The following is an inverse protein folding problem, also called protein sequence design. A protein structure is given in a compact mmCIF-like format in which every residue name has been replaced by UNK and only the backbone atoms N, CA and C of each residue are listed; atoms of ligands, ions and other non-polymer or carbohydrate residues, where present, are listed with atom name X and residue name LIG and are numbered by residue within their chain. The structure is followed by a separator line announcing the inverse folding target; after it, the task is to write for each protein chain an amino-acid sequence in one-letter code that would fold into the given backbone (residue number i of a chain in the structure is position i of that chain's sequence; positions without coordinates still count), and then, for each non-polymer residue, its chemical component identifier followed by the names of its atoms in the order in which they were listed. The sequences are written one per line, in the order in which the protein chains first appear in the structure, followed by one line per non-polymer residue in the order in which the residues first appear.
data_IF_487384835997
#
_entry.id   IF_487384835997
#
_cell.length_a   1.000
_cell.length_b   1.000
_cell.length_c   1.000
_cell.angle_alpha   90.00
_cell.angle_beta   90.00
_cell.angle_gamma   90.00
#
_symmetry.space_group_name_H-M   'P 1'
#
loop_
_entity.id
_entity.type
_entity.pdbx_description
1 polymer ?
#
# COMPACT_ATOMS: atom_id res chain seq x y z
N UNK A 1 20.20 37.01 13.32
CA UNK A 1 20.96 35.43 13.44
C UNK A 1 19.69 34.81 12.06
N UNK A 2 19.09 35.14 11.72
CA UNK A 2 18.29 34.70 10.71
C UNK A 2 18.90 34.37 9.15
N UNK A 3 19.34 33.00 8.70
CA UNK A 3 19.76 32.80 7.40
C UNK A 3 20.09 31.17 8.01
N UNK A 4 19.82 30.30 8.23
CA UNK A 4 19.98 28.42 8.06
C UNK A 4 19.05 27.74 8.69
N UNK A 5 17.53 27.82 7.37
CA UNK A 5 17.13 26.20 7.26
C UNK A 5 16.95 26.51 5.35
N UNK A 6 18.17 26.41 4.74
CA UNK A 6 17.64 26.62 2.90
C UNK A 6 16.21 25.22 2.76
N UNK A 7 14.94 25.84 3.14
CA UNK A 7 13.78 25.57 2.74
C UNK A 7 13.70 24.58 1.43
N UNK A 8 14.39 22.98 1.65
CA UNK A 8 14.12 22.28 0.34
C UNK A 8 12.92 22.35 -0.45
N UNK A 9 13.28 23.46 -1.53
CA UNK A 9 12.09 23.79 -2.38
C UNK A 9 11.54 22.28 -2.91
N UNK A 10 9.82 22.62 -2.56
CA UNK A 10 8.87 21.40 -3.39
C UNK A 10 8.74 22.12 -4.69
N UNK A 11 9.12 20.63 -5.90
CA UNK A 11 9.06 20.99 -7.20
C UNK A 11 7.29 20.83 -7.51
N UNK A 12 7.24 21.23 -8.58
CA UNK A 12 6.08 21.30 -9.62
C UNK A 12 6.11 20.62 -10.91
N UNK A 13 5.74 19.53 -10.89
CA UNK A 13 5.74 18.91 -12.34
C UNK A 13 4.63 19.01 -12.82
N UNK A 14 3.99 19.24 -14.36
CA UNK A 14 3.13 18.89 -14.87
C UNK A 14 2.90 17.05 -15.37
N UNK A 15 1.83 16.92 -15.34
CA UNK A 15 1.37 15.18 -15.38
C UNK A 15 1.66 14.64 -16.59
N UNK A 16 1.43 15.64 -17.37
CA UNK A 16 1.40 15.35 -18.77
C UNK A 16 3.08 15.44 -19.43
N UNK A 17 3.87 16.09 -18.49
CA UNK A 17 5.34 16.02 -18.93
C UNK A 17 6.28 14.65 -18.26
N UNK A 18 5.17 14.40 -17.47
CA UNK A 18 5.85 12.96 -17.16
C UNK A 18 6.77 11.79 -17.70
N UNK A 19 5.92 11.37 -18.88
CA UNK A 19 6.41 10.76 -19.92
C UNK A 19 7.38 11.36 -20.70
N UNK A 20 7.27 12.40 -21.02
CA UNK A 20 8.52 12.74 -21.94
C UNK A 20 10.05 12.81 -21.12
N UNK A 21 9.92 13.87 -19.91
CA UNK A 21 10.87 14.07 -19.14
C UNK A 21 11.60 12.42 -18.59
N UNK A 22 11.01 11.15 -18.51
CA UNK A 22 11.52 9.96 -18.22
C UNK A 22 12.24 9.75 -19.93
N UNK A 23 11.49 9.77 -20.48
CA UNK A 23 12.18 9.15 -22.16
C UNK A 23 13.32 10.23 -22.30
N UNK A 24 13.34 11.59 -22.03
CA UNK A 24 14.55 12.60 -22.59
C UNK A 24 15.18 11.97 -21.62
N UNK A 25 15.38 11.53 -20.50
CA UNK A 25 16.56 11.43 -19.63
C UNK A 25 16.97 9.65 -19.47
N UNK A 26 16.11 9.10 -20.41
CA UNK A 26 16.38 7.79 -20.96
C UNK A 26 16.29 7.04 -19.32
N UNK A 27 15.09 7.06 -18.57
CA UNK A 27 15.00 6.35 -17.86
C UNK A 27 14.41 5.34 -17.26
N UNK A 28 14.73 4.30 -16.73
CA UNK A 28 13.76 2.50 -16.86
C UNK A 28 12.59 3.24 -16.19
N UNK A 29 11.23 2.92 -16.62
CA UNK A 29 9.85 2.68 -16.17
C UNK A 29 9.65 1.38 -15.75
N UNK A 30 9.15 1.33 -14.65
CA UNK A 30 8.74 0.11 -13.84
C UNK A 30 7.48 0.35 -14.07
N UNK A 31 7.12 -1.02 -13.53
CA UNK A 31 5.03 -1.53 -13.70
C UNK A 31 4.91 -0.34 -12.33
N UNK A 32 5.19 -0.11 -11.36
CA UNK A 32 5.09 0.80 -9.92
C UNK A 32 5.05 2.32 -10.81
N UNK A 33 5.98 3.05 -12.00
CA UNK A 33 6.28 4.26 -11.96
C UNK A 33 4.97 4.22 -13.73
N UNK A 34 4.40 3.52 -14.08
CA UNK A 34 3.52 3.56 -14.74
C UNK A 34 2.32 4.28 -14.06
N UNK A 35 1.76 4.01 -12.52
CA UNK A 35 1.03 5.30 -12.20
C UNK A 35 0.92 6.33 -11.98
N UNK A 36 2.05 6.78 -12.97
CA UNK A 36 2.48 7.96 -12.61
C UNK A 36 2.46 9.05 -14.14
N UNK A 37 2.19 7.91 -14.88
CA UNK A 37 2.18 8.41 -16.54
C UNK A 37 0.52 8.65 -17.30
N UNK A 38 0.55 9.38 -17.90
CA UNK A 38 -0.71 9.35 -18.71
C UNK A 38 -0.63 8.23 -19.73
N UNK A 39 -1.43 7.46 -19.77
CA UNK A 39 -1.33 6.53 -21.09
C UNK A 39 -1.33 6.86 -22.58
N UNK A 40 -0.79 6.70 -23.79
CA UNK A 40 -0.94 8.00 -24.76
C UNK A 40 -1.73 8.11 -25.62
N UNK A 41 -3.09 7.66 -25.55
CA UNK A 41 -4.10 8.17 -26.05
C UNK A 41 -4.17 9.72 -26.10
N UNK A 42 -3.65 10.49 -25.25
CA UNK A 42 -4.03 12.30 -25.47
C UNK A 42 -2.34 12.45 -25.64
N UNK A 43 -1.28 12.20 -25.98
CA UNK A 43 0.16 12.99 -26.57
C UNK A 43 -0.68 13.43 -27.69
N UNK A 44 -0.38 14.91 -27.77
CA UNK A 44 -0.69 15.58 -28.47
C UNK A 44 1.28 16.15 -28.89
N UNK A 45 2.39 15.10 -29.38
CA UNK A 45 3.62 15.35 -29.45
C UNK A 45 3.77 16.95 -29.47
N UNK A 46 3.83 17.64 -28.81
CA UNK A 46 4.42 19.14 -28.35
C UNK A 46 5.67 18.60 -27.59
N UNK A 47 6.78 18.61 -28.27
CA UNK A 47 8.25 18.74 -27.69
C UNK A 47 8.36 20.06 -27.06
N UNK A 48 7.48 21.38 -27.57
CA UNK A 48 7.61 22.28 -27.34
C UNK A 48 7.35 22.87 -26.12
N UNK A 49 6.31 22.08 -24.80
CA UNK A 49 5.93 22.11 -23.54
C UNK A 49 7.36 21.77 -22.44
N UNK A 50 7.69 20.78 -23.04
CA UNK A 50 8.82 20.08 -22.08
C UNK A 50 9.96 20.77 -22.46
N UNK A 51 10.51 21.05 -24.02
CA UNK A 51 11.31 22.09 -23.21
C UNK A 51 11.90 23.52 -22.65
N UNK A 52 10.57 24.02 -22.77
CA UNK A 52 9.66 25.23 -21.94
C UNK A 52 10.37 24.80 -20.73
N UNK A 53 9.63 23.72 -20.20
CA UNK A 53 9.77 23.34 -18.69
C UNK A 53 11.28 23.42 -18.20
N UNK A 54 11.90 22.34 -19.11
CA UNK A 54 13.37 22.56 -18.79
C UNK A 54 14.22 23.96 -18.88
N UNK A 55 13.82 24.12 -19.90
CA UNK A 55 14.56 25.49 -20.18
C UNK A 55 14.19 26.50 -18.72
N UNK A 56 13.10 26.65 -18.10
CA UNK A 56 12.70 27.47 -16.97
C UNK A 56 12.84 26.79 -16.17
N UNK A 57 13.16 25.87 -15.84
CA UNK A 57 14.03 25.41 -14.67
C UNK A 57 15.76 25.15 -14.19
N UNK A 58 16.51 25.68 -15.35
CA UNK A 58 17.83 26.07 -15.40
C UNK A 58 18.25 26.51 -13.76
N UNK A 59 19.50 25.65 -13.44
CA UNK A 59 20.00 24.42 -13.93
C UNK A 59 19.17 23.06 -13.61
N UNK A 60 18.17 22.27 -14.21
CA UNK A 60 17.87 21.11 -13.45
C UNK A 60 18.90 20.62 -12.54
N UNK A 61 19.04 20.61 -11.35
CA UNK A 61 20.28 19.79 -10.35
C UNK A 61 19.89 18.10 -10.79
N UNK A 62 20.97 17.98 -10.22
CA UNK A 62 21.07 16.60 -10.14
C UNK A 62 20.04 15.96 -9.30
N UNK A 63 19.61 16.43 -8.76
CA UNK A 63 18.54 15.92 -6.90
C UNK A 63 17.02 15.80 -8.17
N UNK A 64 17.09 16.87 -9.03
CA UNK A 64 16.10 16.69 -9.69
C UNK A 64 15.65 15.37 -10.66
N UNK A 65 16.32 15.16 -11.13
CA UNK A 65 16.78 13.91 -12.06
C UNK A 65 16.24 12.83 -11.02
N UNK A 66 17.28 12.96 -9.74
CA UNK A 66 17.14 11.91 -9.15
C UNK A 66 15.18 11.35 -8.45
N UNK A 67 14.65 12.67 -8.67
CA UNK A 67 13.08 12.24 -7.85
C UNK A 67 12.70 11.73 -8.95
N UNK A 68 12.68 12.19 -10.88
CA UNK A 68 12.36 11.59 -11.61
C UNK A 68 12.25 10.33 -12.21
N UNK A 69 13.72 9.94 -11.41
CA UNK A 69 14.21 8.76 -11.75
C UNK A 69 13.50 7.70 -10.63
N UNK A 70 13.21 8.18 -9.22
CA UNK A 70 12.54 7.80 -8.22
C UNK A 70 10.95 7.21 -8.60
N UNK A 71 9.97 8.48 -9.53
CA UNK A 71 9.44 8.86 -10.10
C UNK A 71 8.75 7.25 -10.83
N UNK A 72 9.94 7.24 -11.55
CA UNK A 72 9.93 6.56 -12.99
C UNK A 72 10.42 4.84 -12.73
N UNK A 73 10.87 4.74 -11.44
CA UNK A 73 11.57 3.39 -11.31
C UNK A 73 10.71 3.32 -9.49
N UNK A 74 10.14 3.32 -8.78
CA UNK A 74 9.67 3.17 -7.22
C UNK A 74 9.89 1.59 -7.14
N UNK A 75 10.66 1.44 -5.95
CA UNK A 75 10.98 -0.09 -5.02
C UNK A 75 9.63 -0.14 -4.08
N UNK A 76 9.45 0.90 -3.33
CA UNK A 76 8.14 1.20 -2.85
C UNK A 76 7.38 2.21 -3.10
N UNK A 77 6.11 1.80 -3.30
CA UNK A 77 4.95 2.97 -3.18
C UNK A 77 3.79 2.63 -2.19
N UNK A 78 3.56 3.57 -1.83
CA UNK A 78 2.39 3.87 -0.84
C UNK A 78 1.68 5.02 -0.97
N UNK A 79 0.15 4.50 -1.19
CA UNK A 79 -0.80 5.58 -1.32
C UNK A 79 -1.25 5.83 0.00
N UNK A 80 -1.40 7.15 0.64
CA UNK A 80 -1.51 7.15 1.88
C UNK A 80 -2.76 8.53 2.31
N UNK A 81 -3.66 7.93 2.88
CA UNK A 81 -4.95 8.57 3.57
C UNK A 81 -5.21 8.91 4.72
N UNK A 82 -5.28 9.82 4.65
CA UNK A 82 -5.50 10.19 6.29
C UNK A 82 -6.35 10.99 6.62
N UNK A 83 -7.43 10.32 7.71
CA UNK A 83 -9.08 11.01 7.83
C UNK A 83 -8.77 11.50 9.29
N UNK A 84 -9.05 12.99 9.41
CA UNK A 84 -8.86 13.92 10.60
C UNK A 84 -9.84 14.22 10.96
N UNK A 85 -10.01 13.83 12.64
CA UNK A 85 -11.89 14.44 12.91
C UNK A 85 -13.23 14.22 12.22
N UNK A 86 -12.93 13.41 11.46
CA UNK A 86 -14.24 13.56 10.27
C UNK A 86 -14.52 15.03 9.69
N UNK A 87 -13.43 15.88 9.44
CA UNK A 87 -13.90 17.14 8.74
C UNK A 87 -12.38 17.08 7.63
N UNK A 88 -11.21 16.31 8.18
CA UNK A 88 -9.96 16.65 6.59
C UNK A 88 -9.89 15.84 6.46
N UNK A 89 -9.33 15.26 5.22
CA UNK A 89 -8.94 14.07 4.39
C UNK A 89 -7.61 14.72 3.77
N UNK A 90 -6.08 13.84 3.95
CA UNK A 90 -5.78 14.36 3.15
C UNK A 90 -5.06 13.10 1.99
N UNK A 91 -4.58 13.61 1.17
CA UNK A 91 -3.72 11.97 0.04
C UNK A 91 -2.63 12.15 -0.33
N UNK A 92 -1.95 11.33 -0.10
CA UNK A 92 -0.59 11.68 -0.59
C UNK A 92 -0.09 9.83 -1.23
N UNK A 93 0.97 10.59 -2.40
CA UNK A 93 2.00 9.28 -2.31
C UNK A 93 3.08 9.23 -1.52
N UNK A 94 3.73 7.98 -1.10
CA UNK A 94 4.90 8.57 -0.70
C UNK A 94 5.84 7.38 -1.58
N UNK A 95 7.15 7.66 -2.06
CA UNK A 95 7.95 6.61 -2.50
C UNK A 95 9.12 6.67 -2.42
N UNK A 96 9.87 5.50 -2.62
CA UNK A 96 11.48 5.44 -2.61
C UNK A 96 12.35 4.49 -4.09
N UNK A 97 12.76 4.89 -4.44
CA UNK A 97 14.05 4.55 -5.20
C UNK A 97 14.84 3.46 -5.16
N UNK A 98 15.03 3.40 -3.70
CA UNK A 98 16.22 3.21 -2.74
C UNK A 98 16.04 2.53 -1.38
N UNK A 99 17.11 1.16 -1.53
CA UNK A 99 17.05 0.56 -0.37
C UNK A 99 17.69 0.85 0.74
N UNK A 100 18.51 1.32 0.63
CA UNK A 100 19.23 2.25 1.98
C UNK A 100 18.68 3.05 3.04
N UNK A 101 18.15 2.91 4.32
CA UNK A 101 17.57 3.05 5.42
C UNK A 101 17.49 5.07 4.86
N UNK A 102 18.46 5.49 5.09
CA UNK A 102 19.03 6.87 4.88
C UNK A 102 18.53 7.68 2.91
N UNK A 103 17.98 6.58 2.38
CA UNK A 103 17.77 6.62 1.03
C UNK A 103 16.17 8.00 0.89
N UNK A 104 16.36 8.35 0.60
CA UNK A 104 14.98 9.94 0.63
C UNK A 104 14.04 9.80 -0.26
N UNK A 105 12.96 9.51 0.57
CA UNK A 105 10.96 9.55 0.29
C UNK A 105 10.99 10.51 -0.40
N UNK A 106 9.89 10.78 -1.17
CA UNK A 106 9.30 11.69 -2.10
C UNK A 106 7.85 11.23 -1.48
N UNK A 107 7.05 12.98 -0.98
CA UNK A 107 6.00 12.78 -0.88
C UNK A 107 5.24 13.38 -2.36
N UNK A 108 4.31 12.80 -3.05
CA UNK A 108 3.63 13.59 -4.38
C UNK A 108 2.08 13.57 -4.08
N UNK A 109 1.25 14.64 -4.62
CA UNK A 109 0.29 14.83 -4.31
C UNK A 109 -0.57 15.59 -5.53
N UNK A 110 -1.46 15.11 -6.34
CA UNK A 110 -2.08 16.24 -7.32
C UNK A 110 -2.41 17.22 -6.80
N UNK A 111 -2.00 18.69 -7.21
CA UNK A 111 -2.63 19.76 -6.89
C UNK A 111 -2.78 20.21 -8.52
N UNK A 112 -3.81 21.68 -8.33
CA UNK A 112 -4.16 22.33 -9.48
C UNK A 112 -4.98 21.86 -10.28
N UNK A 113 -6.28 20.98 -9.55
CA UNK A 113 -7.31 20.24 -9.92
C UNK A 113 -6.60 18.79 -10.93
N UNK A 114 -5.67 18.59 -10.40
CA UNK A 114 -4.73 17.40 -10.76
C UNK A 114 -4.15 17.46 -12.15
N UNK A 115 -4.18 18.72 -12.95
CA UNK A 115 -2.93 18.82 -13.72
C UNK A 115 -1.19 18.87 -13.42
N UNK A 116 -0.95 18.72 -12.20
CA UNK A 116 0.48 18.83 -11.61
C UNK A 116 0.67 18.22 -10.86
N UNK A 117 1.66 17.85 -10.36
CA UNK A 117 2.39 16.95 -9.24
C UNK A 117 3.19 17.89 -8.06
N UNK A 118 2.63 17.77 -7.42
CA UNK A 118 3.21 18.43 -6.15
C UNK A 118 4.78 17.36 -5.30
N UNK A 119 5.55 17.79 -5.51
CA UNK A 119 6.69 16.67 -4.71
C UNK A 119 7.63 17.28 -3.98
N UNK A 120 7.68 16.78 -3.11
CA UNK A 120 8.25 16.99 -1.56
C UNK A 120 9.03 15.60 -0.96
N UNK A 121 10.53 16.26 -1.15
CA UNK A 121 11.36 15.22 -0.80
C UNK A 121 11.57 15.50 1.09
N UNK A 122 11.52 14.02 1.72
CA UNK A 122 11.53 13.61 3.02
C UNK A 122 12.82 12.73 3.11
N UNK A 123 14.02 13.48 4.46
CA UNK A 123 15.42 12.68 4.66
C UNK A 123 15.73 11.24 4.67
N UNK A 124 14.67 10.73 5.25
CA UNK A 124 14.31 9.20 5.27
C UNK A 124 13.42 8.54 5.45
N UNK A 125 13.48 7.03 6.31
CA UNK A 125 11.79 6.77 6.48
C UNK A 125 11.62 7.13 7.82
N UNK A 126 12.75 7.24 8.84
CA UNK A 126 12.46 7.59 10.22
C UNK A 126 11.63 9.11 9.94
N UNK A 127 11.98 10.03 9.45
CA UNK A 127 11.13 11.07 8.92
C UNK A 127 9.83 11.37 8.27
N UNK A 128 9.55 9.95 7.81
CA UNK A 128 8.45 9.54 6.99
C UNK A 128 7.48 9.30 8.12
N UNK A 129 7.68 8.55 8.60
CA UNK A 129 6.82 7.53 9.86
C UNK A 129 6.74 8.39 11.07
N UNK A 130 7.78 9.50 11.64
CA UNK A 130 7.41 10.46 12.37
C UNK A 130 6.13 11.26 11.99
N UNK A 131 5.98 11.59 10.67
CA UNK A 131 5.80 12.58 10.08
C UNK A 131 4.02 12.01 9.86
N UNK A 132 4.06 10.77 9.70
CA UNK A 132 2.46 9.81 9.85
C UNK A 132 2.13 9.74 11.26
N UNK A 133 2.98 9.49 12.09
CA UNK A 133 2.86 9.24 13.28
C UNK A 133 2.48 10.15 13.95
N UNK A 134 2.41 11.31 14.07
CA UNK A 134 2.09 12.92 14.50
C UNK A 134 0.60 12.52 14.53
N UNK A 135 -0.20 11.96 13.50
CA UNK A 135 -1.58 12.09 13.33
C UNK A 135 -2.12 11.02 14.79
N UNK A 136 -1.39 10.22 14.79
CA UNK A 136 -2.01 8.85 15.49
C UNK A 136 -1.20 9.22 17.30
N UNK A 137 -0.66 9.76 17.72
CA UNK A 137 0.22 9.69 18.68
C UNK A 137 -0.34 11.25 19.39
N UNK A 138 -1.31 11.92 18.97
CA UNK A 138 -2.11 13.14 20.33
C UNK A 138 -3.55 12.14 20.35
N UNK A 139 -3.43 12.84 21.93
CA UNK A 139 -4.74 12.53 22.35
C UNK A 139 -4.76 11.47 23.88
N UNK A 140 -5.26 10.96 24.44
CA UNK A 140 -5.63 9.84 25.74
C UNK A 140 -4.46 8.95 25.48
N UNK A 141 -4.02 8.47 26.77
CA UNK A 141 -3.77 7.18 26.51
C UNK A 141 -4.23 6.17 25.99
N UNK A 142 -3.51 5.24 25.32
CA UNK A 142 -4.08 3.95 24.53
C UNK A 142 -4.22 3.10 25.29
N UNK A 143 -4.97 2.25 25.50
CA UNK A 143 -5.49 1.25 26.08
C UNK A 143 -5.39 -0.21 25.36
N UNK A 144 -4.55 -1.16 24.98
CA UNK A 144 -4.93 -2.67 24.55
C UNK A 144 -6.08 -3.36 25.34
N UNK A 145 -5.92 -3.95 24.26
CA UNK A 145 -7.33 -4.80 24.53
C UNK A 145 -6.74 -6.69 24.06
N UNK A 146 -7.25 -7.66 24.27
CA UNK A 146 -6.86 -8.84 23.83
C UNK A 146 -8.03 -9.28 22.55
N UNK A 147 -8.77 -7.83 21.97
CA UNK A 147 -9.70 -8.45 20.92
C UNK A 147 -8.77 -7.93 19.86
N UNK A 148 -8.46 -9.59 19.36
CA UNK A 148 -7.71 -9.72 18.10
C UNK A 148 -8.81 -11.23 17.45
N UNK A 149 -8.53 -11.04 16.13
CA UNK A 149 -8.75 -11.81 15.25
C UNK A 149 -8.98 -11.82 13.79
N UNK A 150 -9.09 -12.95 12.75
CA UNK A 150 -8.58 -12.59 11.40
C UNK A 150 -9.66 -13.35 11.24
N UNK A 151 -10.75 -11.90 9.66
CA UNK A 151 -11.48 -12.43 8.79
C UNK A 151 -11.21 -12.46 7.50
N UNK A 152 -12.57 -12.52 6.34
CA UNK A 152 -12.05 -12.71 5.04
C UNK A 152 -12.48 -11.01 4.46
N UNK A 153 -11.64 -10.82 3.22
CA UNK A 153 -12.47 -9.65 3.26
C UNK A 153 -13.59 -9.22 2.81
N UNK A 154 -14.22 -9.69 2.27
CA UNK A 154 -15.76 -10.20 2.76
C UNK A 154 -16.92 -9.91 4.22
N UNK A 155 -15.81 -10.40 4.99
CA UNK A 155 -16.21 -10.68 6.58
C UNK A 155 -15.69 -9.10 6.57
N UNK A 156 -14.75 -8.44 6.90
CA UNK A 156 -14.03 -7.23 7.39
C UNK A 156 -15.10 -5.66 6.09
N UNK A 157 -15.27 -5.99 5.34
CA UNK A 157 -16.30 -5.00 4.68
C UNK A 157 -17.81 -4.91 5.06
N UNK A 158 -18.40 -6.11 5.57
CA UNK A 158 -19.65 -6.64 6.31
C UNK A 158 -19.52 -5.51 7.62
N UNK A 159 -18.17 -5.81 8.63
CA UNK A 159 -17.85 -5.44 9.57
C UNK A 159 -17.88 -4.09 9.62
N UNK A 160 -17.49 -3.42 8.82
CA UNK A 160 -16.87 -1.86 8.24
C UNK A 160 -18.62 -1.22 8.07
N UNK A 161 -19.11 -1.77 7.39
CA UNK A 161 -20.58 -1.61 6.97
C UNK A 161 -21.34 -1.39 7.78
N UNK A 162 -21.36 -2.62 8.81
CA UNK A 162 -21.77 -2.16 10.31
C UNK A 162 -21.75 -1.08 11.48
N UNK A 163 -19.98 -0.67 11.43
CA UNK A 163 -19.92 0.33 11.78
C UNK A 163 -20.45 1.39 11.54
N UNK A 164 -20.47 1.76 10.06
CA UNK A 164 -21.62 2.70 9.73
C UNK A 164 -22.65 3.33 10.18
N UNK A 165 -23.69 1.57 9.78
CA UNK A 165 -25.08 1.58 9.68
C UNK A 165 -24.68 2.38 12.09
N UNK A 166 -23.83 1.74 12.79
CA UNK A 166 -24.49 1.85 13.65
C UNK A 166 -23.82 3.15 14.01
N UNK A 167 -23.21 4.27 13.56
CA UNK A 167 -23.15 5.40 13.60
C UNK A 167 -23.99 6.17 13.44
N UNK A 168 -24.73 5.71 11.78
CA UNK A 168 -25.66 6.17 11.36
C UNK A 168 -27.06 6.38 12.94
N UNK A 169 -27.30 4.87 13.14
CA UNK A 169 -28.52 4.80 14.41
C UNK A 169 -28.10 5.84 15.69
N UNK A 170 -26.44 6.21 16.39
CA UNK A 170 -26.07 6.42 17.44
C UNK A 170 -26.93 8.25 17.25
N UNK A 171 -26.70 8.93 16.01
CA UNK A 171 -26.36 10.26 15.37
C UNK A 171 -28.00 10.30 15.18
N UNK A 172 -28.77 9.28 14.63
CA UNK A 172 -29.95 9.48 14.53
C UNK A 172 -31.36 9.73 15.59
N UNK A 173 -30.71 8.57 16.53
CA UNK A 173 -30.73 8.74 17.83
C UNK A 173 -30.60 9.95 19.23
N UNK A 174 -29.92 10.30 18.56
CA UNK A 174 -29.12 11.44 19.35
C UNK A 174 -30.03 12.62 18.84
N UNK A 175 -30.38 13.14 17.62
CA UNK A 175 -30.83 14.08 16.80
C UNK A 175 -32.42 13.87 17.62
N UNK A 176 -32.85 12.71 17.05
CA UNK A 176 -34.50 12.88 17.28
C UNK A 176 -34.66 12.10 19.34
N UNK A 177 -33.64 12.51 20.04
CA UNK A 177 -34.00 12.21 21.21
C UNK A 177 -34.54 10.91 21.81
N UNK A 178 -33.89 9.93 20.90
CA UNK A 178 -34.59 8.62 21.07
C UNK A 178 -33.72 7.67 21.81
N UNK A 179 -33.94 6.31 22.67
CA UNK A 179 -32.80 5.59 23.01
C UNK A 179 -32.10 4.91 21.44
N UNK A 180 -31.24 4.36 21.83
CA UNK A 180 -30.49 3.63 20.59
C UNK A 180 -31.03 2.03 20.65
N UNK A 181 -31.41 1.53 19.26
CA UNK A 181 -31.93 0.19 19.43
C UNK A 181 -30.89 -0.65 19.69
N UNK A 182 -31.07 -1.35 20.58
CA UNK A 182 -30.33 -2.73 20.97
C UNK A 182 -29.94 -4.13 19.68
N UNK A 183 -31.31 -3.71 18.09
CA UNK A 183 -30.91 -4.63 17.57
C UNK A 183 -31.10 -3.90 16.09
N UNK A 184 -30.34 -4.40 14.96
CA UNK A 184 -30.42 -3.86 13.53
C UNK A 184 -30.94 -4.92 12.65
N UNK A 185 -32.00 -4.35 11.53
CA UNK A 185 -32.66 -5.34 11.03
C UNK A 185 -31.28 -5.66 9.73
N UNK A 186 -31.57 -6.96 9.16
CA UNK A 186 -30.81 -6.89 8.22
C UNK A 186 -30.44 -6.61 6.87
N UNK A 187 -32.22 -6.65 6.33
CA UNK A 187 -32.52 -5.71 5.37
C UNK A 187 -32.08 -4.12 5.75
N UNK A 188 -31.91 -3.63 6.75
CA UNK A 188 -31.34 -2.39 6.59
C UNK A 188 -30.11 -2.48 6.89
N UNK A 189 -29.48 -3.20 7.17
CA UNK A 189 -27.99 -2.96 6.83
C UNK A 189 -27.17 -3.71 5.37
N UNK A 190 -28.00 -4.18 4.55
CA UNK A 190 -27.87 -4.68 3.10
C UNK A 190 -27.95 -3.56 2.86
N UNK A 191 -28.97 -2.73 2.90
CA UNK A 191 -29.63 -1.38 2.34
C UNK A 191 -28.71 -0.59 1.97
N UNK A 192 -27.92 -0.44 3.19
CA UNK A 192 -26.78 0.59 3.96
C UNK A 192 -25.75 -0.16 3.38
N UNK A 193 -25.21 -1.12 2.77
CA UNK A 193 -24.21 -1.29 2.39
C UNK A 193 -24.27 -1.21 0.55
N UNK A 194 -25.22 -1.38 0.31
CA UNK A 194 -25.12 -1.07 -1.45
C UNK A 194 -25.34 0.55 -1.45
N UNK A 195 -26.09 1.23 -0.30
CA UNK A 195 -25.78 2.49 -0.39
C UNK A 195 -24.34 3.10 -0.17
N UNK A 196 -23.62 2.46 0.54
CA UNK A 196 -22.26 3.56 0.38
C UNK A 196 -21.27 3.10 -0.30
N UNK A 197 -21.60 2.20 -1.55
CA UNK A 197 -21.18 2.06 -2.86
C UNK A 197 -21.43 3.37 -3.73
N UNK A 198 -22.92 3.84 -3.77
CA UNK A 198 -23.26 4.69 -4.96
C UNK A 198 -22.85 6.31 -4.07
N UNK A 199 -22.83 6.22 -2.97
CA UNK A 199 -22.35 7.83 -2.70
C UNK A 199 -20.95 7.72 -1.57
N UNK A 200 -20.19 8.81 -2.21
CA UNK A 200 -19.27 9.11 -1.61
C UNK A 200 -19.26 9.68 -0.21
N UNK A 201 -19.05 9.27 0.98
CA UNK A 201 -19.33 10.07 2.42
C UNK A 201 -18.08 9.75 3.20
N UNK A 202 -17.16 10.53 3.35
CA UNK A 202 -16.58 10.59 4.21
C UNK A 202 -16.28 10.13 5.89
N UNK A 203 -17.44 11.04 6.28
CA UNK A 203 -18.07 10.46 7.04
C UNK A 203 -18.20 9.31 7.98
N UNK A 204 -17.83 8.19 6.92
CA UNK A 204 -18.03 7.06 7.15
C UNK A 204 -17.35 6.24 7.22
N UNK A 205 -17.18 4.79 7.31
CA UNK A 205 -15.51 4.30 7.65
C UNK A 205 -15.41 3.61 6.49
N UNK A 206 -16.58 3.01 6.09
CA UNK A 206 -16.57 1.87 4.87
C UNK A 206 -15.86 2.99 3.57
N UNK A 207 -16.30 4.10 3.61
CA UNK A 207 -15.53 5.16 1.98
C UNK A 207 -13.77 5.54 2.65
N UNK A 208 -13.47 5.02 3.42
CA UNK A 208 -11.71 5.27 3.92
C UNK A 208 -11.21 3.73 3.62
N UNK A 209 -11.97 2.64 3.24
CA UNK A 209 -11.32 1.15 2.72
C UNK A 209 -11.63 1.11 1.59
N UNK A 210 -12.65 1.46 0.95
CA UNK A 210 -13.02 0.98 -0.60
C UNK A 210 -11.69 0.79 -1.61
N UNK A 211 -10.25 1.71 -1.29
CA UNK A 211 -9.89 1.34 -1.96
C UNK A 211 -8.95 -0.06 -1.95
N UNK A 212 -8.68 -0.75 -0.77
CA UNK A 212 -8.31 -1.56 -0.53
C UNK A 212 -9.54 -3.43 -1.09
N UNK A 213 -10.63 -2.65 -1.48
CA UNK A 213 -11.55 -4.07 -1.63
C UNK A 213 -11.30 -4.01 -3.23
N UNK A 214 -11.46 -5.08 -3.61
CA UNK A 214 -11.83 -5.58 -4.95
C UNK A 214 -12.81 -4.99 -5.55
N UNK A 215 -13.11 -5.09 -6.48
CA UNK A 215 -14.29 -4.70 -7.35
C UNK A 215 -15.70 -5.15 -7.19
N UNK A 216 -15.41 -6.35 -7.24
CA UNK A 216 -16.79 -7.71 -6.80
C UNK A 216 -17.03 -7.83 -5.55
N UNK A 217 -16.37 -6.84 -4.59
CA UNK A 217 -16.51 -7.24 -3.29
C UNK A 217 -17.22 -5.57 -2.51
N UNK A 218 -17.48 -4.51 -3.81
CA UNK A 218 -18.59 -3.17 -3.63
C UNK A 218 -19.65 -3.62 -4.24
N UNK A 219 -20.38 -4.75 -4.99
CA UNK A 219 -21.47 -5.03 -5.07
C UNK A 219 -21.64 -6.87 -4.25
N UNK A 220 -22.21 -7.18 -3.07
CA UNK A 220 -22.39 -8.55 -3.22
C UNK A 220 -24.02 -9.29 -3.10
N UNK A 221 -24.14 -10.36 -3.53
CA UNK A 221 -25.24 -10.98 -3.56
C UNK A 221 -25.80 -11.53 -2.28
N UNK A 222 -27.02 -11.04 -2.34
CA UNK A 222 -27.91 -11.39 -0.60
C UNK A 222 -27.76 -12.90 0.26
N UNK A 223 -27.07 -13.83 -0.57
CA UNK A 223 -26.79 -15.14 0.11
C UNK A 223 -25.38 -15.24 0.53
N UNK A 224 -24.37 -14.72 -0.51
CA UNK A 224 -23.16 -14.22 0.07
C UNK A 224 -23.42 -13.36 1.30
N UNK A 225 -23.96 -12.19 1.28
CA UNK A 225 -23.96 -11.24 2.54
C UNK A 225 -24.23 -12.05 4.02
N UNK A 226 -25.85 -13.25 3.61
CA UNK A 226 -25.75 -13.87 4.42
C UNK A 226 -24.83 -14.87 5.42
N UNK A 227 -24.26 -15.26 4.62
CA UNK A 227 -23.34 -16.20 4.59
C UNK A 227 -22.71 -15.73 5.51
N UNK A 228 -21.98 -14.54 5.34
CA UNK A 228 -20.86 -13.60 6.02
C UNK A 228 -21.49 -13.26 7.66
N UNK A 229 -22.76 -12.60 7.41
CA UNK A 229 -23.47 -11.99 8.79
C UNK A 229 -23.36 -13.42 9.69
N UNK A 230 -23.56 -14.64 9.49
CA UNK A 230 -23.12 -16.33 10.00
C UNK A 230 -21.83 -16.51 11.01
N UNK A 231 -21.04 -16.29 9.79
CA UNK A 231 -19.70 -16.30 10.40
C UNK A 231 -19.35 -14.92 11.17
N UNK A 232 -19.54 -14.01 11.12
CA UNK A 232 -19.58 -12.61 11.96
C UNK A 232 -20.32 -13.26 12.92
N UNK A 233 -21.21 -14.18 13.54
CA UNK A 233 -22.10 -14.79 14.54
C UNK A 233 -21.21 -15.72 15.05
N UNK A 234 -20.30 -16.43 14.63
CA UNK A 234 -19.64 -18.08 14.84
C UNK A 234 -18.28 -17.11 15.73
N UNK A 235 -17.80 -15.46 15.01
CA UNK A 235 -16.65 -15.25 15.53
C UNK A 235 -17.11 -13.75 16.93
N UNK A 236 -18.43 -14.79 17.52
CA UNK A 236 -18.72 -13.95 18.63
C UNK A 236 -18.00 -12.26 18.50
N UNK A 237 -18.80 -11.96 17.37
CA UNK A 237 -18.59 -10.15 17.36
C UNK A 237 -20.11 -9.81 17.17
N UNK A 238 -21.26 -10.41 16.77
CA UNK A 238 -22.54 -10.45 16.86
C UNK A 238 -23.35 -11.21 17.02
N UNK A 239 -24.66 -10.84 17.70
CA UNK A 239 -25.40 -11.82 17.69
C UNK A 239 -26.68 -12.26 16.78
N UNK A 240 -27.10 -13.22 16.03
CA UNK A 240 -28.37 -13.24 14.97
C UNK A 240 -29.60 -13.94 15.40
N UNK A 241 -31.00 -13.15 15.70
CA UNK A 241 -31.95 -13.68 15.49
C UNK A 241 -32.65 -13.67 14.68
N UNK A 242 -33.13 -14.80 13.69
CA UNK A 242 -34.10 -14.31 13.12
C UNK A 242 -33.54 -13.19 11.57
N UNK A 243 -34.24 -12.02 11.96
CA UNK A 243 -34.11 -11.13 10.58
C UNK A 243 -33.18 -9.62 11.27
N UNK A 244 -32.91 -9.81 12.60
CA UNK A 244 -32.31 -9.00 13.44
C UNK A 244 -30.58 -9.21 13.85
N UNK A 245 -30.11 -8.44 14.45
CA UNK A 245 -28.36 -8.39 14.27
C UNK A 245 -28.16 -7.84 15.81
N UNK A 246 -27.48 -8.22 16.94
CA UNK A 246 -27.38 -7.45 18.17
C UNK A 246 -25.81 -7.55 18.16
N UNK A 247 -25.19 -6.53 18.84
CA UNK A 247 -24.11 -7.02 19.34
C UNK A 247 -23.50 -7.38 20.08
N UNK A 248 -22.56 -8.46 20.57
CA UNK A 248 -22.23 -9.19 21.66
C UNK A 248 -21.14 -7.98 22.40
N UNK A 249 -20.81 -8.13 23.73
CA UNK A 249 -20.02 -7.49 24.26
C UNK A 249 -18.49 -6.78 24.14
N UNK A 250 -18.13 -7.93 23.48
CA UNK A 250 -16.69 -7.79 22.42
C UNK A 250 -17.12 -6.82 21.14
N UNK A 251 -17.99 -7.27 20.58
CA UNK A 251 -18.47 -6.93 19.27
C UNK A 251 -19.02 -4.86 19.96
N UNK A 252 -19.88 -4.89 20.69
CA UNK A 252 -19.86 -3.71 21.25
C UNK A 252 -18.71 -2.64 21.60
N UNK A 253 -17.68 -3.03 22.17
CA UNK A 253 -16.64 -2.61 22.59
C UNK A 253 -15.57 -2.20 21.07
N UNK A 254 -15.30 -2.97 20.17
CA UNK A 254 -14.59 -2.72 19.25
C UNK A 254 -15.56 -1.77 18.00
N UNK A 255 -17.15 -1.82 17.93
CA UNK A 255 -18.11 -0.71 17.41
C UNK A 255 -17.98 0.52 17.80
N UNK A 256 -18.24 1.21 19.10
CA UNK A 256 -18.07 1.75 20.16
C UNK A 256 -16.68 2.75 19.80
N UNK A 257 -15.38 1.72 20.08
CA UNK A 257 -14.00 2.27 19.90
C UNK A 257 -13.93 2.82 17.94
N UNK A 258 -14.65 1.83 17.08
CA UNK A 258 -14.50 2.04 15.84
C UNK A 258 -15.28 3.80 15.13
N UNK A 259 -16.62 4.01 15.88
CA UNK A 259 -17.20 5.01 16.08
C UNK A 259 -16.73 6.26 16.55
N UNK A 260 -16.24 6.17 17.34
CA UNK A 260 -15.79 7.50 18.49
C UNK A 260 -13.75 7.76 17.90
N UNK A 261 -13.67 6.75 16.68
CA UNK A 261 -12.05 7.35 16.16
C UNK A 261 -11.90 9.25 15.63
N UNK A 262 -10.74 9.14 15.81
CA UNK A 262 -10.41 10.24 15.68
C UNK A 262 -9.38 10.64 14.19
N UNK A 263 -8.87 9.34 14.46
CA UNK A 263 -7.86 9.60 12.99
C UNK A 263 -7.79 8.24 12.70
N UNK A 264 -7.98 8.18 11.10
CA UNK A 264 -7.53 6.84 10.22
C UNK A 264 -6.50 7.29 9.16
N UNK A 265 -5.52 6.80 9.58
CA UNK A 265 -4.38 6.37 8.65
C UNK A 265 -4.33 4.95 7.94
N UNK A 266 -4.72 5.36 6.33
CA UNK A 266 -5.05 4.14 5.16
C UNK A 266 -3.97 4.04 4.25
N UNK A 267 -2.93 3.15 4.26
CA UNK A 267 -1.92 2.73 3.76
C UNK A 267 -1.97 2.16 2.61
N UNK A 268 -2.53 2.08 1.44
CA UNK A 268 -2.32 0.97 -0.01
C UNK A 268 -0.50 0.97 0.20
N UNK A 269 0.00 -0.19 0.01
CA UNK A 269 0.86 -0.48 -0.24
C UNK A 269 1.25 -1.23 -1.44
N UNK A 270 2.34 -1.14 -2.66
CA UNK A 270 2.92 -1.85 -3.72
C UNK A 270 4.08 -1.20 -3.87
N UNK A 271 5.02 -2.78 -3.68
CA UNK A 271 6.48 -3.09 -3.79
C UNK A 271 6.90 -4.57 -4.25
N UNK A 272 7.95 -4.78 -4.13
CA UNK A 272 8.68 -5.66 -4.29
C UNK A 272 8.95 -6.42 -3.14
N UNK A 273 8.75 -7.64 -3.25
CA UNK A 273 9.05 -8.52 -1.91
C UNK A 273 10.69 -9.22 -2.19
N UNK A 274 11.34 -9.73 -1.10
CA UNK A 274 12.69 -10.95 -1.33
C UNK A 274 12.63 -11.07 -2.45
N UNK A 275 11.56 -11.86 -3.12
CA UNK A 275 11.83 -12.63 -4.55
C UNK A 275 11.29 -11.64 -5.59
N UNK A 276 11.74 -10.73 -5.68
CA UNK A 276 11.81 -9.68 -6.92
C UNK A 276 10.09 -9.64 -7.49
N UNK A 277 8.82 -10.49 -6.57
CA UNK A 277 7.89 -10.18 -6.94
C UNK A 277 6.94 -9.30 -6.69
N UNK A 278 5.86 -8.92 -7.63
CA UNK A 278 5.58 -7.56 -7.21
C UNK A 278 4.18 -7.93 -6.39
N UNK A 279 4.08 -7.30 -4.97
CA UNK A 279 3.22 -7.34 -3.97
C UNK A 279 2.35 -5.88 -3.72
N UNK A 280 1.07 -6.52 -2.61
CA UNK A 280 0.32 -5.27 -2.22
C UNK A 280 0.18 -5.70 -0.93
N UNK A 281 0.04 -4.69 -0.36
CA UNK A 281 -0.41 -4.77 1.43
C UNK A 281 -1.09 -3.52 1.54
N UNK A 282 -2.06 -3.87 2.30
CA UNK A 282 -3.03 -2.49 2.90
C UNK A 282 -2.86 -2.81 4.14
N UNK A 283 -2.73 -1.29 5.09
CA UNK A 283 -2.32 -0.99 6.35
C UNK A 283 -3.75 -0.53 6.93
N UNK A 284 -4.27 -0.31 7.86
CA UNK A 284 -5.03 0.60 8.13
C UNK A 284 -4.82 0.87 9.83
N UNK A 285 -4.84 1.79 9.91
CA UNK A 285 -4.78 2.28 11.83
C UNK A 285 -5.43 3.72 12.01
N UNK A 286 -6.22 2.46 13.01
CA UNK A 286 -7.35 3.41 13.60
C UNK A 286 -7.56 4.17 14.78
N UNK A 287 -7.04 5.34 15.39
CA UNK A 287 -7.16 6.00 16.58
C UNK A 287 -8.44 6.64 16.59
N UNK A 288 -9.57 5.87 17.67
CA UNK A 288 -9.81 6.28 19.27
C UNK A 288 -9.63 6.90 19.82
N UNK A 289 -10.36 7.48 20.55
CA UNK A 289 -9.91 7.82 22.15
C UNK A 289 -9.40 7.19 22.79
N UNK A 290 -9.40 5.89 23.48
CA UNK A 290 -8.68 5.57 24.38
C UNK A 290 -8.10 3.95 23.61
N UNK A 291 -8.06 4.44 22.13
CA UNK A 291 -7.55 2.68 21.58
C UNK A 291 -6.97 3.04 20.92
N UNK A 292 -6.08 2.29 20.07
CA UNK A 292 -5.40 2.21 18.95
C UNK A 292 -5.79 0.80 18.09
N UNK A 293 -6.41 1.05 16.28
CA UNK A 293 -6.56 -0.66 16.06
C UNK A 293 -5.56 -0.50 14.77
N UNK A 294 -4.74 -1.74 14.61
CA UNK A 294 -4.58 -2.09 13.50
C UNK A 294 -4.82 -2.90 12.76
N UNK A 295 -5.24 -2.85 11.49
CA UNK A 295 -5.85 -3.80 10.56
C UNK A 295 -4.96 -4.06 9.21
N UNK A 296 -4.07 -5.13 9.51
CA UNK A 296 -3.53 -5.66 8.28
C UNK A 296 -3.94 -6.29 7.16
N UNK A 297 -4.71 -5.75 5.95
CA UNK A 297 -5.33 -6.11 4.93
C UNK A 297 -4.26 -7.09 3.73
N UNK A 298 -4.71 -7.89 3.65
CA UNK A 298 -4.31 -8.44 2.05
C UNK A 298 -5.26 -8.58 1.53
N UNK A 299 -4.66 -7.62 0.00
CA UNK A 299 -5.90 -7.09 -0.88
C UNK A 299 -6.14 -7.65 -1.98
N UNK A 300 -5.50 -9.39 -2.04
CA UNK A 300 -5.39 -10.31 -2.75
C UNK A 300 -7.43 -11.07 -2.70
N UNK A 301 -7.63 -11.85 -3.59
CA UNK A 301 -9.32 -12.22 -3.91
C UNK A 301 -9.30 -13.11 -2.75
N UNK A 302 -8.39 -14.02 -2.05
CA UNK A 302 -8.57 -14.66 -0.66
C UNK A 302 -8.05 -14.48 0.33
N UNK A 303 -7.28 -12.87 0.24
CA UNK A 303 -6.50 -12.07 1.41
C UNK A 303 -7.23 -12.25 2.88
N UNK A 304 -7.03 -12.31 3.87
CA UNK A 304 -7.05 -12.18 4.91
C UNK A 304 -7.15 -10.20 5.53
N UNK A 305 -7.91 -10.34 6.58
CA UNK A 305 -7.58 -9.04 7.51
C UNK A 305 -7.43 -9.67 8.82
N UNK A 306 -6.22 -9.17 9.31
CA UNK A 306 -5.95 -8.97 10.89
C UNK A 306 -5.87 -8.37 11.47
N UNK A 307 -7.13 -8.71 12.64
CA UNK A 307 -7.62 -7.13 13.39
C UNK A 307 -6.93 -6.88 14.80
N UNK A 308 -6.30 -6.06 14.55
CA UNK A 308 -5.31 -6.35 16.38
C UNK A 308 -5.58 -4.78 17.39
N UNK A 309 -6.11 -4.67 18.49
CA UNK A 309 -5.29 -3.60 19.57
C UNK A 309 -4.03 -3.64 19.92
N UNK A 310 -3.39 -2.43 19.66
CA UNK A 310 -2.00 -2.03 19.40
C UNK A 310 -1.54 -1.03 20.60
N UNK A 311 -0.56 -0.83 21.12
CA UNK A 311 0.13 0.62 21.37
C UNK A 311 0.82 1.76 20.43
N UNK A 312 1.33 2.51 20.98
CA UNK A 312 1.97 3.33 20.49
C UNK A 312 2.99 3.22 19.85
N UNK A 313 3.95 1.91 20.52
CA UNK A 313 5.30 1.54 20.07
C UNK A 313 5.07 1.12 18.85
N UNK A 314 4.71 0.13 19.06
CA UNK A 314 4.22 -1.42 18.47
C UNK A 314 3.35 -0.87 16.92
N UNK A 315 2.91 0.43 17.08
CA UNK A 315 2.60 1.10 15.85
C UNK A 315 3.42 1.68 15.11
N UNK A 316 4.42 2.37 15.75
CA UNK A 316 5.95 3.00 15.16
C UNK A 316 6.32 2.09 14.65
N UNK A 317 6.79 0.58 15.35
CA UNK A 317 7.64 -0.37 14.58
C UNK A 317 6.66 -1.33 13.16
N UNK A 318 5.71 -1.20 13.32
CA UNK A 318 4.45 -1.34 11.89
C UNK A 318 5.07 -0.76 10.99
N UNK A 319 4.67 0.65 11.19
CA UNK A 319 5.14 1.58 10.22
C UNK A 319 6.00 1.26 9.53
N UNK A 320 7.17 1.57 10.90
CA UNK A 320 9.13 0.85 9.97
C UNK A 320 9.32 0.32 9.22
N UNK A 321 8.54 -1.37 9.67
CA UNK A 321 8.86 -2.30 8.93
C UNK A 321 7.65 -2.49 7.48
N UNK A 322 6.65 -1.96 7.59
CA UNK A 322 5.84 -1.04 6.33
C UNK A 322 6.29 -0.80 5.71
N UNK A 323 7.32 0.48 5.75
CA UNK A 323 7.64 1.55 5.13
C UNK A 323 9.56 0.99 4.53
N UNK A 324 9.24 0.01 5.33
CA UNK A 324 10.88 -0.68 4.80
C UNK A 324 11.25 -1.48 2.94
N UNK A 325 11.70 -1.09 2.38
CA UNK A 325 11.81 -1.84 0.97
C UNK A 325 12.74 -2.92 1.14
N UNK A 326 12.13 -4.34 0.13
CA UNK A 326 13.02 -5.12 0.74
C UNK A 326 13.53 -5.88 -0.87
N UNK A 327 12.77 -5.29 -1.60
CA UNK A 327 12.71 -5.80 -3.53
C UNK A 327 13.54 -4.67 -4.06
N UNK A 328 13.90 -5.53 -5.37
CA UNK A 328 14.11 -4.56 -6.41
C UNK A 328 13.28 -4.95 -7.54
N UNK A 329 13.56 -3.36 -8.39
CA UNK A 329 12.27 -3.36 -9.30
C UNK A 329 12.83 -4.50 -10.67
N UNK A 330 11.58 -4.93 -11.32
CA UNK A 330 11.73 -5.51 -12.39
C UNK A 330 11.55 -4.91 -13.60
N UNK A 331 12.71 -4.42 -14.01
CA UNK A 331 12.46 -3.13 -15.51
C UNK A 331 11.85 -3.98 -16.28
N UNK A 332 10.65 -3.33 -17.17
CA UNK A 332 10.06 -4.49 -18.16
C UNK A 332 10.67 -4.42 -18.84
N UNK A 333 11.33 -5.19 -20.12
CA UNK A 333 11.92 -5.19 -20.89
C UNK A 333 11.13 -4.30 -22.47
N UNK A 334 9.74 -3.95 -22.56
CA UNK A 334 9.08 -2.83 -23.11
C UNK A 334 9.72 -1.76 -23.90
N UNK A 335 10.86 -1.69 -22.54
CA UNK A 335 11.49 0.02 -22.49
C UNK A 335 12.73 -0.24 -24.39
N UNK A 336 12.92 -1.44 -24.25
CA UNK A 336 13.90 -1.58 -25.49
C UNK A 336 13.28 -1.18 -27.40
N UNK A 337 11.90 -0.69 -27.78
CA UNK A 337 11.31 -0.72 -28.81
C UNK A 337 11.35 0.96 -29.15
N UNK A 338 11.30 1.96 -28.20
CA UNK A 338 11.49 2.84 -28.47
C UNK A 338 12.71 3.57 -29.22
N UNK A 339 13.44 2.75 -30.11
CA UNK A 339 14.28 3.49 -30.35
C UNK A 339 15.01 2.13 -31.42
N UNK A 340 14.49 2.10 -32.78
CA UNK A 340 14.85 1.18 -34.06
C UNK A 340 13.91 1.45 -35.12
N UNK A 341 13.89 2.81 -35.69
CA UNK A 341 12.96 2.64 -37.07
C UNK A 341 14.45 3.10 -37.90
N UNK A 342 15.01 1.92 -38.34
CA UNK A 342 15.84 1.70 -39.44
C UNK A 342 15.55 0.35 -40.35
N UNK A 343 15.00 0.31 -41.89
CA UNK A 343 15.25 -0.20 -42.42
C UNK A 343 15.25 -1.63 -42.54
N UNK A 344 14.12 -2.28 -43.06
CA UNK A 344 13.89 -3.50 -43.68
C UNK A 344 15.12 -4.31 -43.85
N UNK A 345 15.54 -5.84 -43.79
CA UNK A 345 15.76 -6.79 -44.49
C UNK A 345 15.60 -7.96 -43.86
N UNK A 346 15.04 -9.35 -44.54
CA UNK A 346 14.12 -10.55 -44.00
C UNK A 346 15.42 -11.42 -44.12
N UNK A 347 15.37 -12.23 -42.84
CA UNK A 347 15.65 -13.75 -43.07
C UNK A 347 14.58 -14.79 -41.86
N UNK A 348 14.37 -15.79 -42.45
CA UNK A 348 13.59 -16.54 -41.03
C UNK A 348 14.39 -17.80 -40.31
N UNK A 349 14.10 -17.93 -39.05
CA UNK A 349 14.95 -18.49 -37.54
C UNK A 349 15.44 -19.92 -37.81
N UNK A 350 16.75 -19.94 -37.36
CA UNK A 350 16.88 -22.00 -36.66
C UNK A 350 17.10 -21.56 -34.96
N UNK A 351 17.41 -22.63 -34.67
CA UNK A 351 16.96 -22.60 -33.17
C UNK A 351 17.88 -23.09 -32.47
N UNK A 352 18.08 -22.61 -31.11
CA UNK A 352 19.42 -23.21 -30.24
C UNK A 352 19.48 -22.43 -28.87
N UNK A 353 18.67 -22.83 -27.90
CA UNK A 353 19.01 -22.07 -26.48
C UNK A 353 20.02 -22.40 -26.22
N UNK A 354 20.78 -20.79 -25.61
CA UNK A 354 21.70 -21.21 -24.43
C UNK A 354 21.39 -19.84 -23.49
N UNK A 355 21.82 -19.69 -22.19
CA UNK A 355 21.30 -18.48 -21.06
C UNK A 355 22.50 -17.24 -21.21
N UNK A 356 22.06 -16.57 -20.96
CA UNK A 356 22.90 -14.81 -20.65
C UNK A 356 23.97 -15.32 -20.40
N UNK A 357 25.55 -15.22 -21.15
CA UNK A 357 26.71 -15.14 -20.33
C UNK A 357 26.84 -13.71 -20.02
N UNK A 358 26.47 -13.24 -19.11
CA UNK A 358 27.10 -12.24 -18.75
C UNK A 358 27.45 -12.29 -16.91
N UNK A 359 28.42 -11.28 -16.45
CA UNK A 359 29.06 -11.09 -15.57
C UNK A 359 27.97 -10.47 -14.42
N UNK A 360 27.37 -10.70 -13.56
CA UNK A 360 26.29 -10.41 -12.60
C UNK A 360 27.15 -8.76 -11.58
N UNK A 361 28.20 -8.83 -11.86
CA UNK A 361 29.21 -7.57 -11.23
C UNK A 361 29.73 -6.79 -11.48
N UNK A 362 30.14 -6.71 -13.00
CA UNK A 362 30.28 -5.70 -13.98
C UNK A 362 29.82 -5.90 -15.74
N UNK A 363 28.55 -6.85 -16.28
CA UNK A 363 28.21 -6.77 -17.12
C UNK A 363 29.22 -7.49 -18.47
N UNK A 364 30.59 -7.45 -17.93
CA UNK A 364 31.01 -8.09 -19.12
C UNK A 364 31.08 -9.65 -19.89
N UNK A 365 30.98 -10.13 -20.75
CA UNK A 365 30.56 -11.32 -20.99
C UNK A 365 31.78 -12.28 -20.82
N UNK A 366 31.07 -13.29 -20.70
CA UNK A 366 32.31 -14.32 -19.90
C UNK A 366 32.21 -15.50 -20.88
N UNK A 367 33.08 -16.37 -21.02
CA UNK A 367 33.23 -17.22 -22.09
C UNK A 367 32.66 -18.69 -21.22
N UNK A 368 32.08 -19.64 -21.92
CA UNK A 368 31.73 -21.13 -21.52
C UNK A 368 32.52 -21.76 -20.81
N UNK A 369 32.70 -21.86 -19.68
CA UNK A 369 33.05 -22.61 -18.66
C UNK A 369 34.21 -21.64 -17.67
N UNK A 370 34.15 -20.58 -17.59
CA UNK A 370 34.70 -19.20 -16.86
C UNK A 370 34.44 -19.73 -14.98
N UNK A 371 34.92 -20.18 -14.38
CA UNK A 371 34.49 -20.18 -12.94
C UNK A 371 34.82 -18.84 -12.52
N UNK A 372 35.39 -18.36 -12.66
CA UNK A 372 35.75 -16.39 -12.17
C UNK A 372 36.01 -15.85 -13.74
N UNK A 373 35.08 -14.39 -13.15
CA UNK A 373 35.12 -13.47 -14.10
C UNK A 373 36.76 -12.79 -14.56
N UNK A 374 37.38 -12.94 -15.65
CA UNK A 374 38.34 -12.43 -16.36
C UNK A 374 38.28 -10.87 -15.76
N UNK A 375 37.53 -10.13 -15.86
CA UNK A 375 37.63 -8.68 -15.65
C UNK A 375 37.64 -7.93 -14.82
N UNK A 376 36.94 -8.78 -13.43
CA UNK A 376 36.50 -8.62 -11.71
C UNK A 376 36.94 -9.45 -10.88
N UNK A 377 37.04 -10.76 -11.50
CA UNK A 377 37.54 -11.82 -10.31
C UNK A 377 36.30 -12.57 -9.92
N UNK A 378 35.21 -12.14 -9.60
CA UNK A 378 34.09 -12.34 -9.24
C UNK A 378 33.49 -14.17 -9.91
N UNK A 379 33.33 -15.08 -8.39
CA UNK A 379 33.63 -16.22 -9.13
C UNK A 379 31.64 -16.70 -9.61
N UNK A 380 31.79 -17.67 -10.18
CA UNK A 380 30.41 -17.57 -11.40
C UNK A 380 29.94 -19.23 -10.46
N UNK A 381 29.40 -19.13 -9.60
CA UNK A 381 28.67 -20.44 -8.70
C UNK A 381 26.94 -20.16 -8.64
N UNK A 382 26.72 -21.45 -9.11
CA UNK A 382 25.09 -22.23 -8.89
C UNK A 382 24.63 -22.50 -7.90
N UNK A 383 23.70 -22.13 -7.77
CA UNK A 383 22.94 -22.16 -5.49
C UNK A 383 22.20 -23.28 -6.08
N UNK A 384 21.68 -24.60 -5.03
CA UNK A 384 20.95 -25.49 -5.16
C UNK A 384 19.93 -24.81 -4.02
N UNK A 385 18.70 -25.31 -4.26
CA UNK A 385 17.33 -25.03 -3.65
C UNK A 385 17.73 -25.68 -1.70
N UNK A 386 16.69 -24.47 -0.78
CA UNK A 386 16.73 -24.56 0.51
C UNK A 386 15.47 -25.64 0.79
N UNK A 387 15.88 -26.66 2.21
CA UNK A 387 15.39 -27.71 2.82
C UNK A 387 14.55 -26.78 3.61
N UNK A 388 13.14 -27.74 3.65
CA UNK A 388 12.13 -27.25 4.36
C UNK A 388 11.73 -27.17 6.06
N UNK A 389 12.27 -26.37 6.60
CA UNK A 389 11.88 -25.66 7.89
C UNK A 389 11.38 -26.47 9.02
N UNK A 390 10.87 -27.35 10.11
CA UNK A 390 9.87 -27.93 10.94
C UNK A 390 9.98 -26.36 12.16
N UNK A 391 8.74 -25.97 12.21
CA UNK A 391 8.43 -25.00 13.55
C UNK A 391 8.58 -25.94 14.91
N UNK A 392 9.76 -24.85 15.56
CA UNK A 392 10.19 -25.34 16.99
C UNK A 392 9.00 -25.32 18.09
N UNK A 393 7.93 -24.51 18.30
CA UNK A 393 6.85 -24.36 18.62
C UNK A 393 6.04 -25.28 18.75
N UNK A 394 5.17 -25.19 17.33
CA UNK A 394 4.22 -26.43 17.53
C UNK A 394 4.48 -27.74 16.34
N UNK A 395 5.72 -27.68 16.01
CA UNK A 395 5.64 -28.95 14.91
C UNK A 395 4.89 -28.88 13.27
N UNK A 396 4.45 -27.81 13.27
CA UNK A 396 4.09 -27.87 11.86
C UNK A 396 5.16 -27.38 10.80
N UNK A 397 4.90 -28.37 9.71
CA UNK A 397 5.64 -27.53 8.74
C UNK A 397 4.98 -26.26 7.62
N UNK A 398 5.85 -24.68 8.09
CA UNK A 398 5.18 -23.68 7.45
C UNK A 398 5.37 -23.84 5.94
N UNK A 399 4.90 -22.88 5.02
CA UNK A 399 5.60 -22.75 3.82
C UNK A 399 7.18 -21.94 3.54
N UNK A 400 7.44 -23.18 2.77
CA UNK A 400 9.31 -22.27 2.07
C UNK A 400 9.15 -20.64 1.81
N UNK A 401 9.95 -19.83 2.94
CA UNK A 401 9.94 -18.94 2.96
C UNK A 401 9.21 -17.75 4.40
N UNK A 402 7.93 -18.39 4.82
CA UNK A 402 7.01 -17.91 6.13
C UNK A 402 8.10 -17.47 7.30
N UNK A 403 8.08 -16.21 7.40
CA UNK A 403 8.91 -15.66 8.29
C UNK A 403 7.92 -15.97 10.08
N UNK A 404 6.54 -16.37 9.55
CA UNK A 404 5.95 -16.76 11.29
C UNK A 404 5.36 -18.31 10.36
N UNK A 405 4.69 -18.69 11.42
CA UNK A 405 4.40 -20.14 11.61
C UNK A 405 2.84 -19.75 11.69
N UNK A 406 2.09 -20.04 10.40
CA UNK A 406 1.01 -19.53 9.90
C UNK A 406 -0.32 -20.69 10.77
N UNK A 407 0.29 -21.41 11.84
CA UNK A 407 -0.45 -22.49 12.68
C UNK A 407 -0.54 -21.97 14.25
N UNK A 408 0.95 -21.09 14.55
CA UNK A 408 0.67 -20.57 16.28
C UNK A 408 1.58 -19.22 16.37
N UNK A 409 1.73 -18.34 15.11
CA UNK A 409 2.44 -16.81 15.16
C UNK A 409 3.88 -17.35 15.00
N UNK A 410 4.43 -18.12 15.94
CA UNK A 410 5.88 -18.08 16.16
C UNK A 410 6.63 -17.58 15.01
N UNK A 411 7.79 -16.49 15.01
CA UNK A 411 8.71 -16.37 14.21
C UNK A 411 9.95 -17.20 13.73
N UNK A 412 9.64 -17.86 12.37
CA UNK A 412 10.94 -18.64 12.29
C UNK A 412 11.59 -17.78 11.25
N UNK A 413 13.25 -18.14 11.38
CA UNK A 413 14.00 -17.40 11.41
C UNK A 413 15.18 -16.42 11.99
N UNK A 414 15.23 -16.19 13.32
CA UNK A 414 15.68 -15.34 13.87
C UNK A 414 17.32 -16.54 14.30
N UNK A 415 18.16 -15.90 13.18
CA UNK A 415 19.22 -16.69 13.55
C UNK A 415 19.91 -15.68 14.73
N UNK A 416 20.35 -16.21 15.90
CA UNK A 416 20.99 -15.86 17.32
C UNK A 416 22.60 -15.15 16.70
#
# INVERSE_FOLDING_TARGET
MIDFIKKKESLLIPRKSINLLISHFRLPLSILGKVFVETEENINQDDTSVDQWINSSSPLDQEIINWISFLANPLLLADIRIYYHQISQLRTWALTGKIEDDAPWLFIAPVNDGQDYKIQPVEGRDVLVNSLFAYIEPGSPIWETDVSFQCTLTEFSVLVALVDIYSRIQYASLILHQPVPLSISIEDLLQAYDNVTEYEDQRYLFWSIIHFLPQELQTIDQSTFLNTIKRLTQRQLIESDGDKIAWTESGLFLISSLHRRLCILAIDLLGYNETNLLGRQGALLIRAENSLWFFDIDPSPNGLVSVVSISLDKAYELLDEIFTPVGKPQIDSYSQSLGTQTTSSSLEPLPGASTPNYCQACHQSLQEGDKFCTHCGTSVAVMEPPKPQICPQCGHTPTAGAKFCGNCGFVLGVKS
#
